data_IF_412002862266
#
_entry.id   IF_412002862266
#
_cell.length_a   1.000
_cell.length_b   1.000
_cell.length_c   1.000
_cell.angle_alpha   90.00
_cell.angle_beta   90.00
_cell.angle_gamma   90.00
#
_symmetry.space_group_name_H-M   'P 1'
#
loop_
_entity.id
_entity.type
_entity.pdbx_description
1 polymer ?
#
# COMPACT_ATOMS: atom_id res chain seq x y z
N UNK A 1 -57.29 -34.41 31.02
CA UNK A 1 -56.29 -34.23 29.91
C UNK A 1 -55.70 -32.93 30.56
N UNK A 2 -53.82 -32.94 30.54
CA UNK A 2 -53.27 -31.79 31.03
C UNK A 2 -53.14 -30.47 30.39
N UNK A 3 -53.59 -29.59 32.16
CA UNK A 3 -53.40 -28.32 31.46
C UNK A 3 -51.83 -27.98 31.80
N UNK A 4 -50.83 -27.68 30.62
CA UNK A 4 -49.66 -27.49 30.68
C UNK A 4 -49.32 -25.91 30.41
N UNK A 5 -48.46 -26.03 31.67
CA UNK A 5 -48.10 -24.28 31.89
C UNK A 5 -48.08 -23.08 30.35
N UNK A 6 -48.83 -22.68 30.88
CA UNK A 6 -48.66 -21.26 29.97
C UNK A 6 -47.58 -20.52 29.95
N UNK A 7 -47.13 -20.26 31.44
CA UNK A 7 -46.16 -19.46 31.41
C UNK A 7 -44.60 -19.90 31.03
N UNK A 8 -44.45 -20.62 30.40
CA UNK A 8 -43.44 -21.34 29.41
C UNK A 8 -43.47 -20.74 28.23
N UNK A 9 -44.31 -20.84 27.74
CA UNK A 9 -44.41 -20.42 26.77
C UNK A 9 -44.41 -19.15 26.40
N UNK A 10 -44.44 -18.01 27.04
CA UNK A 10 -44.48 -16.84 27.23
C UNK A 10 -43.10 -16.40 27.80
N UNK A 11 -42.38 -17.03 28.25
CA UNK A 11 -41.29 -16.75 28.68
C UNK A 11 -40.46 -17.07 27.87
N UNK A 12 -40.93 -18.20 26.70
CA UNK A 12 -39.90 -18.55 25.55
C UNK A 12 -40.36 -17.73 24.53
N UNK A 13 -41.04 -17.41 24.14
CA UNK A 13 -41.47 -15.99 23.29
C UNK A 13 -40.62 -15.03 23.66
N UNK A 14 -40.45 -14.56 24.95
CA UNK A 14 -39.58 -13.32 25.15
C UNK A 14 -38.32 -13.17 25.00
N UNK A 15 -37.49 -14.41 25.36
CA UNK A 15 -36.68 -14.87 25.17
C UNK A 15 -36.25 -14.92 23.93
N UNK A 16 -36.95 -15.63 22.66
CA UNK A 16 -36.40 -15.46 21.59
C UNK A 16 -36.85 -14.28 20.90
N UNK A 17 -37.52 -13.28 21.29
CA UNK A 17 -37.53 -11.79 20.91
C UNK A 17 -36.60 -11.15 21.16
N UNK A 18 -36.41 -11.33 22.75
CA UNK A 18 -34.57 -10.38 23.27
C UNK A 18 -33.90 -10.80 22.52
N UNK A 19 -33.27 -12.15 22.43
CA UNK A 19 -32.30 -12.96 21.66
C UNK A 19 -32.32 -12.13 20.05
N UNK A 20 -33.49 -11.80 19.11
CA UNK A 20 -33.70 -11.42 18.06
C UNK A 20 -33.31 -9.94 17.99
N UNK A 21 -33.90 -9.22 19.16
CA UNK A 21 -33.98 -7.72 19.13
C UNK A 21 -32.01 -7.05 19.41
N UNK A 22 -31.79 -8.22 20.53
CA UNK A 22 -30.05 -8.13 20.85
C UNK A 22 -29.10 -8.26 19.46
N UNK A 23 -29.44 -9.15 18.82
CA UNK A 23 -28.72 -9.33 17.55
C UNK A 23 -28.77 -8.80 16.57
N UNK A 24 -30.04 -7.99 16.69
CA UNK A 24 -30.48 -6.67 15.36
C UNK A 24 -29.40 -5.34 15.93
N UNK A 25 -29.26 -5.04 17.20
CA UNK A 25 -28.58 -4.10 17.88
C UNK A 25 -26.99 -4.21 17.77
N UNK A 26 -26.63 -5.78 17.84
CA UNK A 26 -25.32 -6.00 17.16
C UNK A 26 -24.75 -5.58 15.94
N UNK A 27 -25.72 -6.05 15.07
CA UNK A 27 -25.40 -5.92 13.25
C UNK A 27 -25.57 -4.95 13.37
N UNK A 28 -26.27 -3.76 13.70
CA UNK A 28 -26.17 -2.60 13.78
C UNK A 28 -25.27 -1.76 14.14
N UNK A 29 -24.66 -1.89 15.06
CA UNK A 29 -23.67 -1.44 15.96
C UNK A 29 -21.87 -1.85 14.96
N UNK A 30 -22.40 -3.01 14.39
CA UNK A 30 -21.36 -3.48 13.75
C UNK A 30 -21.04 -2.75 12.22
N UNK A 31 -22.13 -2.64 11.46
CA UNK A 31 -22.00 -1.54 10.39
C UNK A 31 -21.81 -0.27 11.03
N UNK A 32 -21.79 0.04 12.13
CA UNK A 32 -22.05 1.59 12.06
C UNK A 32 -19.84 1.51 12.08
N UNK A 33 -20.01 0.68 13.27
CA UNK A 33 -18.18 0.53 13.56
C UNK A 33 -17.17 0.67 12.05
N UNK A 34 -17.76 -0.23 11.24
CA UNK A 34 -17.66 -0.54 10.07
C UNK A 34 -17.48 1.02 9.01
N UNK A 35 -18.12 1.49 9.13
CA UNK A 35 -18.56 2.88 8.35
C UNK A 35 -17.82 3.49 9.35
N UNK A 36 -17.74 4.09 10.04
CA UNK A 36 -16.62 4.67 10.90
C UNK A 36 -15.36 4.65 10.48
N UNK A 37 -14.62 3.47 10.51
CA UNK A 37 -13.63 2.95 10.69
C UNK A 37 -12.98 3.25 9.05
N UNK A 38 -13.95 3.14 8.00
CA UNK A 38 -14.24 3.42 6.23
C UNK A 38 -13.90 5.21 6.53
N UNK A 39 -14.33 5.55 6.98
CA UNK A 39 -14.52 7.12 7.08
C UNK A 39 -13.10 7.57 7.76
N UNK A 40 -12.36 7.05 8.64
CA UNK A 40 -11.15 7.23 9.19
C UNK A 40 -10.33 7.21 8.42
N UNK A 41 -10.02 5.58 7.43
CA UNK A 41 -9.48 5.47 6.80
C UNK A 41 -9.20 6.18 5.47
N UNK A 42 -10.21 6.15 4.99
CA UNK A 42 -10.26 7.90 3.58
C UNK A 42 -10.03 8.68 4.01
N UNK A 43 -10.21 9.40 5.24
CA UNK A 43 -9.50 10.59 5.56
C UNK A 43 -7.95 10.45 5.88
N UNK A 44 -7.59 9.44 6.42
CA UNK A 44 -5.81 9.26 6.85
C UNK A 44 -5.17 8.73 4.89
N UNK A 45 -5.56 8.86 3.91
CA UNK A 45 -4.72 9.02 2.31
C UNK A 45 -4.18 7.68 2.60
N UNK A 46 -4.62 6.67 2.48
CA UNK A 46 -4.08 5.57 3.10
C UNK A 46 -3.87 5.07 1.62
N UNK A 47 -2.31 4.59 1.21
CA UNK A 47 -2.00 4.16 0.05
C UNK A 47 -2.47 2.97 0.12
N UNK A 48 -3.32 2.11 -1.13
CA UNK A 48 -3.29 0.77 -1.18
C UNK A 48 -2.73 0.02 -1.67
N UNK A 49 -2.38 -1.46 -0.82
CA UNK A 49 -1.64 -2.38 -1.20
C UNK A 49 -0.71 -2.27 -2.51
N UNK A 50 -1.77 -2.52 -3.18
CA UNK A 50 -1.40 -2.95 -4.82
C UNK A 50 -1.00 -1.34 -5.14
N UNK A 51 -1.13 -0.20 -4.67
CA UNK A 51 -0.24 0.85 -5.16
C UNK A 51 0.99 1.05 -4.33
N UNK A 52 1.17 0.45 -3.33
CA UNK A 52 2.26 0.25 -2.64
C UNK A 52 3.53 -0.70 -3.14
N UNK A 53 3.10 -1.78 -3.45
CA UNK A 53 3.76 -2.38 -4.44
C UNK A 53 4.40 -2.36 -5.35
N UNK A 54 3.45 -1.38 -6.44
CA UNK A 54 3.93 -1.03 -7.79
C UNK A 54 5.02 0.10 -7.40
N UNK A 55 4.38 0.82 -6.48
CA UNK A 55 5.78 2.07 -6.48
C UNK A 55 7.02 1.49 -5.75
N UNK A 56 7.09 0.49 -4.95
CA UNK A 56 7.87 -0.48 -4.29
C UNK A 56 9.06 -0.84 -5.64
N UNK A 57 8.57 -1.71 -6.48
CA UNK A 57 8.64 -1.93 -7.77
C UNK A 57 9.61 -1.31 -8.81
N UNK A 58 9.08 -0.23 -9.29
CA UNK A 58 9.35 0.84 -9.72
C UNK A 58 10.42 1.82 -8.93
N UNK A 59 10.62 1.55 -7.44
CA UNK A 59 11.82 2.37 -7.32
C UNK A 59 12.84 1.26 -6.80
N UNK A 60 12.43 0.13 -7.26
CA UNK A 60 13.68 -0.70 -7.23
C UNK A 60 14.32 -0.70 -8.24
N UNK A 61 13.25 -1.13 -9.41
CA UNK A 61 13.91 -0.73 -10.87
C UNK A 61 14.62 0.38 -11.25
N UNK A 62 14.62 1.68 -10.66
CA UNK A 62 14.75 2.82 -10.76
C UNK A 62 16.03 3.34 -9.78
N UNK A 63 16.52 2.37 -9.01
CA UNK A 63 17.58 2.47 -8.59
C UNK A 63 18.69 1.54 -9.10
N UNK A 64 17.88 0.16 -10.08
CA UNK A 64 18.81 -0.55 -10.78
C UNK A 64 19.15 0.29 -11.85
N UNK A 65 18.65 0.83 -13.04
CA UNK A 65 18.72 1.49 -13.43
C UNK A 65 19.72 2.80 -13.81
N UNK A 66 19.59 3.67 -12.32
CA UNK A 66 20.07 4.66 -12.00
C UNK A 66 21.94 4.18 -12.01
N UNK A 67 22.07 3.19 -11.21
CA UNK A 67 23.56 2.35 -10.98
C UNK A 67 24.02 1.98 -12.14
N UNK A 68 22.99 1.37 -13.44
CA UNK A 68 23.94 0.95 -14.66
C UNK A 68 23.72 2.79 -15.28
N UNK A 69 22.86 3.62 -15.42
CA UNK A 69 23.40 5.06 -16.19
C UNK A 69 24.74 5.97 -15.32
N UNK A 70 24.74 5.37 -14.34
CA UNK A 70 26.10 6.35 -13.42
C UNK A 70 27.09 5.45 -14.02
N UNK A 71 27.36 4.50 -13.89
CA UNK A 71 28.57 3.35 -14.72
C UNK A 71 28.59 3.65 -15.65
N UNK A 72 27.62 3.54 -16.77
CA UNK A 72 27.87 4.42 -18.17
C UNK A 72 28.70 6.00 -18.25
N UNK A 73 27.43 6.63 -17.98
CA UNK A 73 28.51 8.15 -17.92
C UNK A 73 29.30 8.02 -17.64
N UNK A 74 30.05 7.18 -16.16
CA UNK A 74 32.06 7.29 -15.83
C UNK A 74 32.70 6.82 -16.56
N UNK A 75 32.14 5.72 -17.19
CA UNK A 75 32.86 4.87 -18.45
C UNK A 75 33.04 6.13 -19.51
N UNK A 76 32.09 6.55 -19.90
CA UNK A 76 32.23 7.91 -21.14
C UNK A 76 33.08 9.03 -21.02
N UNK A 77 32.79 9.36 -19.45
CA UNK A 77 33.36 10.79 -19.14
C UNK A 77 35.37 10.14 -19.15
N UNK A 78 35.38 9.18 -18.22
CA UNK A 78 36.99 8.88 -18.67
C UNK A 78 37.07 8.99 -20.21
N UNK A 79 36.51 7.92 -21.00
CA UNK A 79 37.08 7.81 -22.12
C UNK A 79 37.03 9.40 -23.13
N UNK A 80 36.16 10.46 -22.51
CA UNK A 80 35.98 11.64 -23.32
C UNK A 80 37.50 12.72 -22.89
N UNK A 81 37.84 12.21 -21.44
CA UNK A 81 39.12 12.83 -21.35
C UNK A 81 40.50 12.28 -21.37
N UNK A 82 40.38 11.13 -21.73
CA UNK A 82 41.63 10.39 -22.48
C UNK A 82 41.53 11.11 -24.10
N UNK A 83 40.46 11.20 -24.76
CA UNK A 83 40.42 11.54 -25.95
C UNK A 83 41.27 13.02 -25.72
N UNK A 84 40.53 14.06 -24.87
CA UNK A 84 40.97 15.61 -24.95
C UNK A 84 42.32 15.42 -24.66
N UNK A 85 43.31 14.65 -23.45
CA UNK A 85 44.46 14.70 -23.43
C UNK A 85 45.26 14.14 -24.76
N UNK A 86 44.87 13.45 -25.70
CA UNK A 86 45.60 12.41 -26.58
C UNK A 86 45.52 14.12 -28.02
N UNK A 87 44.56 14.85 -27.90
CA UNK A 87 44.55 15.62 -29.07
C UNK A 87 45.23 16.82 -28.44
N UNK A 88 45.36 17.26 -27.14
CA UNK A 88 46.26 18.05 -26.53
C UNK A 88 47.58 17.41 -26.61
N UNK A 89 47.85 16.48 -26.41
CA UNK A 89 49.53 15.85 -26.64
C UNK A 89 49.84 15.95 -28.59
N UNK A 90 49.04 15.85 -29.12
CA UNK A 90 48.95 15.93 -30.56
C UNK A 90 49.48 17.39 -31.20
N UNK A 91 48.61 18.40 -30.16
CA UNK A 91 48.76 20.05 -30.65
C UNK A 91 50.29 20.00 -30.56
N UNK A 92 50.81 19.64 -29.21
CA UNK A 92 51.74 20.12 -28.75
C UNK A 92 53.03 19.45 -29.42
N UNK A 93 53.15 18.49 -29.96
CA UNK A 93 54.05 17.95 -30.62
C UNK A 93 53.97 18.66 -32.21
N UNK A 94 53.17 19.23 -33.13
CA UNK A 94 52.80 20.24 -34.25
C UNK A 94 53.46 21.22 -33.83
N UNK A 95 53.72 21.88 -32.57
CA UNK A 95 54.42 23.37 -32.37
C UNK A 95 56.04 23.34 -32.14
N UNK A 96 56.40 22.35 -31.89
CA UNK A 96 57.66 22.09 -31.16
C UNK A 96 58.74 21.95 -32.60
#
# INVERSE_FOLDING_TARGET
MTDKPRFFDDLAGVAGGAFSALTGVREEINAIVRSRVDEVLSSLQVVRREEFEVARELAAQARIGQEDAERRVAALEARVLALEEKAHASHTHHSA
#
